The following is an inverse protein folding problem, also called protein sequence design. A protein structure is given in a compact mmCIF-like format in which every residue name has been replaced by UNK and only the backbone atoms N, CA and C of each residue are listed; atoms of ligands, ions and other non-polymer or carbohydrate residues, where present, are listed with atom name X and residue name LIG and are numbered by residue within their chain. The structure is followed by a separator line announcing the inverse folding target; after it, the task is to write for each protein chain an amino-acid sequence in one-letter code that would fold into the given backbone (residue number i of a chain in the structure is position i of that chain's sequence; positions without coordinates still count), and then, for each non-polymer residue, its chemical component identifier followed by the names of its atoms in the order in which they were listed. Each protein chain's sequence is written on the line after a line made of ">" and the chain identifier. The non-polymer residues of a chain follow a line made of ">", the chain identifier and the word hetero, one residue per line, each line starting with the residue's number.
data_IF_050888065045
#
_entry.id   IF_050888065045
#
_cell.length_a   1.000
_cell.length_b   1.000
_cell.length_c   1.000
_cell.angle_alpha   90.00
_cell.angle_beta   90.00
_cell.angle_gamma   90.00
#
_symmetry.space_group_name_H-M   'P 1'
#
loop_
_entity.id
_entity.type
_entity.pdbx_description
1 polymer ?
#
# COMPACT_ATOMS: atom_id res chain seq x y z
N UNK A 1 -0.70 11.29 -8.45
CA UNK A 1 -1.21 9.79 -7.77
C UNK A 1 -0.39 10.15 -6.61
N UNK A 2 -0.96 9.65 -5.48
CA UNK A 2 0.04 9.07 -4.41
C UNK A 2 -1.21 7.59 -3.65
N UNK A 3 -0.11 6.94 -2.78
CA UNK A 3 -0.58 5.76 -1.92
C UNK A 3 0.05 6.56 -0.40
N UNK A 4 -0.93 7.52 0.24
CA UNK A 4 -0.52 8.05 1.55
C UNK A 4 -0.44 7.46 2.56
N UNK A 5 -1.12 6.19 2.21
CA UNK A 5 -1.30 5.03 3.61
C UNK A 5 -0.56 4.29 3.87
N UNK A 6 -0.06 3.83 2.51
CA UNK A 6 1.23 2.69 2.64
C UNK A 6 2.19 2.93 1.07
N UNK A 7 3.05 3.62 0.92
CA UNK A 7 3.68 3.51 -0.15
C UNK A 7 4.54 2.62 -0.69
N UNK A 8 4.06 1.71 -1.58
CA UNK A 8 5.17 0.73 -2.54
C UNK A 8 6.42 1.06 -2.92
N UNK A 9 7.17 0.89 -3.19
CA UNK A 9 7.54 -0.13 -2.40
C UNK A 9 8.00 0.45 -0.83
N UNK A 10 8.57 1.55 -0.78
CA UNK A 10 9.27 2.16 0.36
C UNK A 10 8.64 2.12 1.50
N UNK A 11 7.55 1.47 1.55
CA UNK A 11 6.65 1.35 3.23
C UNK A 11 6.15 2.54 4.24
N UNK A 12 6.82 4.03 3.69
CA UNK A 12 6.32 5.29 4.04
C UNK A 12 4.61 5.96 4.59
N UNK A 13 4.59 5.81 5.57
CA UNK A 13 3.57 6.50 5.57
C UNK A 13 3.22 8.03 5.52
N UNK A 14 2.85 8.24 4.70
CA UNK A 14 2.85 10.11 4.71
C UNK A 14 1.78 10.12 5.68
N UNK A 15 2.63 11.69 6.29
CA UNK A 15 2.77 12.41 7.49
C UNK A 15 1.40 13.42 7.79
N UNK A 16 0.14 13.35 8.41
CA UNK A 16 -0.96 13.93 8.76
C UNK A 16 -0.54 15.64 7.79
N UNK A 17 0.54 16.25 8.55
CA UNK A 17 1.08 17.49 8.24
C UNK A 17 1.31 17.55 6.76
N UNK A 18 1.71 16.41 5.79
CA UNK A 18 2.39 16.47 4.60
C UNK A 18 0.49 16.23 3.47
N UNK A 19 -0.25 15.45 4.28
CA UNK A 19 -1.67 15.66 4.22
C UNK A 19 -2.09 17.09 3.77
N UNK A 20 -1.93 17.70 4.59
CA UNK A 20 -2.48 19.05 4.22
C UNK A 20 -1.91 19.81 3.83
N UNK A 21 -0.54 19.69 3.28
CA UNK A 21 0.35 20.64 2.69
C UNK A 21 -0.23 20.49 1.04
N UNK A 22 -0.56 18.66 0.58
CA UNK A 22 -0.77 18.53 -0.90
C UNK A 22 -2.20 18.55 -0.68
N UNK A 23 -3.42 18.90 -0.02
CA UNK A 23 -4.65 19.33 -0.13
C UNK A 23 -4.57 20.96 -0.44
N UNK A 24 -3.58 21.62 0.47
CA UNK A 24 -3.59 22.82 0.19
C UNK A 24 -2.80 23.47 -1.35
N UNK A 25 -1.76 22.27 -1.41
CA UNK A 25 -1.41 22.53 -2.99
C UNK A 25 -2.47 22.23 -4.05
N UNK A 26 -3.02 21.04 -3.87
CA UNK A 26 -4.25 21.03 -5.07
C UNK A 26 -5.09 22.26 -5.20
N UNK A 27 -5.89 22.59 -4.68
CA UNK A 27 -6.92 23.84 -4.50
C UNK A 27 -5.99 25.15 -4.85
N UNK A 28 -4.93 25.47 -5.22
CA UNK A 28 -4.31 26.49 -5.80
C UNK A 28 -4.72 26.42 -7.30
N UNK A 29 -5.21 25.35 -7.86
CA UNK A 29 -5.43 25.61 -9.40
C UNK A 29 -6.92 24.70 -10.01
N UNK A 30 -7.42 25.36 -10.34
CA UNK A 30 -8.99 24.69 -10.53
C UNK A 30 -8.67 23.35 -11.24
N UNK A 31 -8.16 23.00 -12.33
CA UNK A 31 -7.78 21.90 -12.75
C UNK A 31 -6.90 20.48 -12.30
N UNK A 32 -6.83 20.84 -11.00
CA UNK A 32 -5.80 19.94 -10.35
C UNK A 32 -6.66 19.21 -9.75
N UNK A 33 -6.17 17.75 -9.58
CA UNK A 33 -6.84 16.67 -8.80
C UNK A 33 -5.83 15.70 -8.38
N UNK A 34 -6.07 15.23 -7.39
CA UNK A 34 -5.22 13.99 -6.20
C UNK A 34 -5.97 12.60 -6.40
N UNK A 35 -5.19 11.93 -7.34
CA UNK A 35 -5.43 10.44 -7.41
C UNK A 35 -5.27 9.62 -5.91
N UNK A 36 -5.80 9.39 -4.68
CA UNK A 36 -5.30 8.59 -3.71
C UNK A 36 -5.71 7.16 -3.71
N UNK A 37 -4.51 6.25 -3.95
CA UNK A 37 -4.67 5.42 -4.77
C UNK A 37 -4.24 4.16 -3.05
N UNK A 38 -5.28 3.48 -2.48
CA UNK A 38 -5.38 2.86 -1.28
C UNK A 38 -5.44 1.13 -1.72
N UNK A 39 -4.65 0.12 -1.27
CA UNK A 39 -4.09 -0.97 -1.79
C UNK A 39 -4.50 -1.81 -0.87
N UNK A 40 -4.04 -1.47 0.62
CA UNK A 40 -3.74 -2.03 1.60
C UNK A 40 -3.98 -1.58 2.95
N UNK A 41 -4.80 -0.45 2.93
CA UNK A 41 -5.42 0.39 4.20
C UNK A 41 -5.81 -0.05 5.22
N UNK A 42 -6.39 -1.27 5.01
CA UNK A 42 -7.26 -1.72 6.02
C UNK A 42 -6.65 -2.83 6.84
N UNK A 43 -5.33 -3.10 6.01
CA UNK A 43 -4.19 -4.14 6.90
C UNK A 43 -3.34 -3.38 7.65
N UNK A 44 -3.39 -2.24 7.87
CA UNK A 44 -2.50 -1.73 8.83
C UNK A 44 -2.43 -2.10 10.33
N UNK A 45 -1.41 -2.70 10.71
CA UNK A 45 -0.98 -3.67 11.92
C UNK A 45 -0.98 -3.16 13.00
N UNK A 46 -0.23 -1.54 13.20
CA UNK A 46 0.24 -0.92 14.74
C UNK A 46 -0.46 0.57 14.57
N UNK A 47 -1.06 1.43 15.24
CA UNK A 47 -1.67 2.38 15.68
C UNK A 47 -2.60 2.70 15.08
N UNK A 48 -3.06 4.28 15.68
CA UNK A 48 -4.54 4.08 15.08
C UNK A 48 -4.62 4.67 13.55
N UNK A 49 -5.70 4.28 12.98
CA UNK A 49 -5.93 4.75 11.61
C UNK A 49 -5.27 6.06 11.42
N UNK A 50 -4.59 6.55 10.10
CA UNK A 50 -4.81 7.77 9.89
C UNK A 50 -5.72 8.49 9.21
N UNK A 51 -6.61 9.43 8.52
CA UNK A 51 -7.95 9.80 7.81
C UNK A 51 -7.59 9.92 6.90
N UNK A 52 -8.09 9.20 5.27
CA UNK A 52 -6.99 9.32 3.88
C UNK A 52 -7.19 10.65 3.70
N UNK A 53 -6.89 11.46 2.57
CA UNK A 53 -6.98 12.79 1.81
C UNK A 53 -8.16 12.59 1.57
N UNK A 54 -9.12 11.84 1.16
CA UNK A 54 -10.50 12.14 0.99
C UNK A 54 -11.02 11.98 2.04
N UNK A 55 -11.36 11.89 3.02
CA UNK A 55 -11.82 11.83 4.60
C UNK A 55 -11.78 13.40 4.95
N UNK A 56 -10.49 14.23 4.63
CA UNK A 56 -10.30 15.53 5.09
C UNK A 56 -10.13 16.70 3.97
N UNK A 57 -10.66 16.27 2.51
CA UNK A 57 -10.41 16.94 2.13
C UNK A 57 -12.01 17.87 1.84
N UNK A 58 -11.77 18.88 1.71
CA UNK A 58 -12.87 20.26 2.10
C UNK A 58 -13.51 20.36 0.62
N UNK A 59 -12.78 20.62 -0.33
CA UNK A 59 -12.49 20.74 -1.57
C UNK A 59 -13.15 20.06 -2.93
N UNK A 60 -13.51 18.88 -2.85
CA UNK A 60 -13.70 18.19 -3.84
C UNK A 60 -12.56 18.24 -5.05
N UNK A 61 -11.21 18.12 -4.35
CA UNK A 61 -10.55 17.12 -5.26
C UNK A 61 -9.58 16.17 -4.88
N UNK A 62 -9.85 15.18 -4.31
CA UNK A 62 -9.30 14.07 -4.02
C UNK A 62 -10.26 12.86 -4.22
N UNK A 63 -9.79 12.04 -5.74
CA UNK A 63 -10.22 11.05 -6.24
C UNK A 63 -9.77 10.25 -5.71
N UNK A 64 -10.73 9.22 -4.45
CA UNK A 64 -9.98 7.90 -3.70
C UNK A 64 -10.29 6.64 -4.68
N UNK A 65 -9.49 6.15 -4.16
CA UNK A 65 -9.42 4.48 -5.10
C UNK A 65 -8.99 3.33 -4.19
N UNK A 66 -9.59 2.19 -4.06
CA UNK A 66 -9.62 1.02 -2.97
C UNK A 66 -10.01 -0.49 -4.14
N UNK A 67 -8.95 -1.32 -3.74
CA UNK A 67 -9.68 -2.40 -4.18
C UNK A 67 -9.52 -3.73 -3.32
N UNK A 68 -10.46 -4.74 -3.32
CA UNK A 68 -10.73 -5.64 -2.46
C UNK A 68 -9.45 -7.08 -2.58
N UNK A 69 -8.57 -6.93 -3.63
CA UNK A 69 -7.80 -7.76 -3.89
C UNK A 69 -6.38 -8.13 -2.96
N UNK A 70 -6.41 -7.34 -1.81
CA UNK A 70 -5.63 -7.66 -0.66
C UNK A 70 -6.81 -8.00 0.57
N UNK A 71 -7.53 -7.24 0.59
CA UNK A 71 -8.25 -8.12 1.88
C UNK A 71 -9.26 -8.91 1.82
N UNK A 72 -9.74 -9.26 0.64
CA UNK A 72 -10.27 -10.36 0.70
C UNK A 72 -9.25 -11.83 0.06
N UNK A 73 -9.18 -11.50 -1.33
CA UNK A 73 -8.26 -13.01 -1.94
C UNK A 73 -8.17 -11.88 -3.61
N UNK A 74 -6.96 -12.54 -3.92
CA UNK A 74 -6.15 -12.00 -5.20
C UNK A 74 -7.40 -12.46 -6.72
N UNK A 75 -8.47 -13.72 -6.21
CA UNK A 75 -9.39 -13.78 -7.42
C UNK A 75 -10.41 -12.62 -7.67
N UNK A 76 -10.66 -11.89 -6.72
CA UNK A 76 -11.82 -10.86 -6.40
C UNK A 76 -11.57 -9.99 -7.05
N UNK A 77 -11.65 -9.72 -8.12
CA UNK A 77 -11.06 -8.30 -8.86
C UNK A 77 -11.93 -7.58 -8.94
N UNK A 78 -12.20 -6.85 -8.09
CA UNK A 78 -13.37 -5.63 -7.37
C UNK A 78 -12.53 -4.64 -6.89
N UNK A 79 -12.55 -3.54 -7.68
CA UNK A 79 -12.19 -2.36 -7.09
C UNK A 79 -13.47 -0.94 -7.13
N UNK A 80 -13.00 0.10 -6.31
CA UNK A 80 -14.27 0.97 -6.40
C UNK A 80 -13.09 2.34 -6.60
N UNK A 81 -14.06 3.14 -6.75
CA UNK A 81 -13.78 4.87 -6.78
C UNK A 81 -14.89 5.58 -6.17
N UNK A 82 -14.10 6.89 -5.33
CA UNK A 82 -15.26 7.89 -4.99
C UNK A 82 -14.50 8.73 -5.74
N UNK A 83 -15.57 9.62 -6.33
CA UNK A 83 -14.91 10.72 -6.67
C UNK A 83 -15.83 11.99 -6.35
N UNK A 84 -15.06 13.07 -6.12
CA UNK A 84 -15.97 14.27 -6.28
C UNK A 84 -17.11 14.49 -6.49
N UNK A 85 -18.15 15.41 -6.27
CA UNK A 85 -19.58 15.49 -6.61
C UNK A 85 -19.57 15.89 -7.89
N UNK A 86 -18.97 16.63 -8.41
CA UNK A 86 -18.82 17.51 -10.02
C UNK A 86 -18.40 16.47 -10.96
N UNK A 87 -17.39 15.81 -10.46
CA UNK A 87 -16.50 14.25 -11.25
C UNK A 87 -17.51 13.41 -11.38
N UNK A 88 -18.33 12.74 -10.48
CA UNK A 88 -19.35 11.67 -10.39
C UNK A 88 -20.17 12.35 -11.44
N UNK A 89 -20.64 13.19 -11.42
CA UNK A 89 -21.88 13.80 -12.61
C UNK A 89 -21.43 14.07 -13.89
N UNK A 90 -20.21 14.11 -13.99
CA UNK A 90 -19.57 14.44 -15.10
C UNK A 90 -19.40 12.89 -15.51
N UNK A 91 -19.14 12.09 -14.95
CA UNK A 91 -18.82 10.39 -15.17
C UNK A 91 -19.74 10.07 -15.62
N UNK A 92 -21.21 10.37 -15.28
CA UNK A 92 -22.47 9.70 -15.25
C UNK A 92 -23.08 10.50 -16.58
N UNK A 93 -22.71 11.32 -16.90
CA UNK A 93 -22.95 12.27 -18.02
C UNK A 93 -22.54 11.65 -19.32
N UNK A 94 -21.22 11.52 -19.30
CA UNK A 94 -20.20 11.26 -20.50
C UNK A 94 -20.19 9.79 -20.60
N UNK A 95 -20.02 8.88 -19.43
CA UNK A 95 -19.40 7.22 -19.48
C UNK A 95 -20.65 6.84 -19.02
N UNK A 96 -21.79 6.81 -18.88
CA UNK A 96 -23.09 5.81 -18.84
C UNK A 96 -22.98 4.81 -19.77
N UNK A 97 -22.51 4.93 -20.94
CA UNK A 97 -22.60 4.38 -21.74
C UNK A 97 -21.70 2.83 -21.61
N UNK A 98 -21.01 2.84 -20.56
CA UNK A 98 -19.76 1.91 -20.48
C UNK A 98 -20.71 0.95 -19.26
N UNK A 99 -20.72 -0.23 -19.56
CA UNK A 99 -21.27 -1.06 -18.44
C UNK A 99 -20.34 -1.83 -17.24
N UNK A 100 -20.60 -1.91 -15.84
CA UNK A 100 -19.85 -2.08 -15.40
C UNK A 100 -18.94 -3.77 -15.56
N UNK A 101 -17.86 -3.88 -15.16
CA UNK A 101 -17.43 -4.96 -15.73
C UNK A 101 -17.12 -5.98 -14.33
N UNK A 102 -17.66 -5.37 -13.74
CA UNK A 102 -18.29 -6.51 -12.42
C UNK A 102 -19.74 -6.82 -11.93
N UNK A 103 -19.93 -8.19 -11.96
CA UNK A 103 -21.16 -8.82 -12.24
C UNK A 103 -21.94 -8.51 -10.88
N UNK A 104 -23.32 -8.02 -11.18
CA UNK A 104 -24.40 -8.09 -10.10
C UNK A 104 -24.40 -9.09 -8.86
N UNK A 105 -23.53 -10.29 -9.35
CA UNK A 105 -23.90 -11.58 -8.61
C UNK A 105 -22.75 -11.20 -7.57
N UNK A 106 -21.49 -10.73 -7.89
CA UNK A 106 -20.28 -10.43 -7.17
C UNK A 106 -20.40 -9.00 -6.34
N UNK A 107 -21.06 -7.92 -6.57
CA UNK A 107 -21.61 -6.80 -6.30
C UNK A 107 -22.51 -7.03 -5.23
N UNK A 108 -23.92 -7.63 -5.34
CA UNK A 108 -24.87 -8.52 -3.94
C UNK A 108 -23.94 -8.92 -2.89
N UNK A 109 -23.00 -10.03 -3.42
CA UNK A 109 -22.51 -10.85 -2.66
C UNK A 109 -21.33 -9.98 -1.36
N UNK A 110 -20.65 -9.43 -2.23
CA UNK A 110 -19.97 -8.27 -1.56
C UNK A 110 -20.92 -7.50 -0.38
N UNK A 111 -21.64 -6.88 -0.80
CA UNK A 111 -22.23 -5.74 0.03
C UNK A 111 -23.01 -6.81 1.11
N UNK A 112 -23.72 -8.09 0.47
CA UNK A 112 -24.34 -8.57 1.73
C UNK A 112 -23.22 -9.18 3.04
N UNK A 113 -22.10 -9.42 1.98
CA UNK A 113 -20.74 -9.88 3.10
C UNK A 113 -20.49 -9.04 4.56
N UNK A 114 -19.79 -7.57 3.71
CA UNK A 114 -20.18 -6.26 4.37
C UNK A 114 -21.40 -6.14 5.30
N UNK A 115 -22.85 -6.14 5.38
CA UNK A 115 -23.57 -5.48 5.54
C UNK A 115 -24.06 -6.91 7.00
N UNK A 116 -23.38 -7.57 6.85
CA UNK A 116 -23.63 -8.80 7.69
C UNK A 116 -22.73 -8.71 8.66
N UNK A 117 -21.72 -7.76 8.97
CA UNK A 117 -19.96 -7.56 9.25
C UNK A 117 -19.29 -8.66 9.28
N UNK A 118 -19.48 -9.65 8.25
CA UNK A 118 -18.59 -10.67 8.38
C UNK A 118 -17.39 -10.09 7.59
N UNK A 119 -17.25 -9.17 6.96
CA UNK A 119 -16.12 -8.01 6.32
C UNK A 119 -15.37 -7.58 7.23
N UNK A 120 -15.64 -7.07 8.32
CA UNK A 120 -15.36 -6.49 9.02
C UNK A 120 -14.75 -7.60 10.40
N UNK A 121 -15.03 -8.82 10.41
CA UNK A 121 -14.84 -10.04 11.49
C UNK A 121 -13.45 -10.82 10.76
N UNK A 122 -13.35 -10.88 9.32
CA UNK A 122 -12.39 -10.99 8.71
C UNK A 122 -11.29 -10.00 8.13
N UNK A 123 -11.48 -8.70 8.35
CA UNK A 123 -10.45 -7.53 8.43
C UNK A 123 -9.64 -8.06 9.73
N UNK A 124 -10.55 -8.14 10.65
CA UNK A 124 -9.64 -7.90 12.26
C UNK A 124 -8.53 -10.10 11.96
N UNK A 125 -9.56 -10.78 11.74
CA UNK A 125 -8.58 -11.69 11.50
C UNK A 125 -6.93 -11.85 10.42
N UNK A 126 -7.13 -11.06 9.76
CA UNK A 126 -6.25 -10.82 8.72
C UNK A 126 -5.21 -10.21 9.24
N UNK A 127 -5.74 -8.91 10.11
CA UNK A 127 -4.78 -8.25 10.92
C UNK A 127 -4.04 -8.73 11.62
N UNK A 128 -4.95 -9.33 12.75
CA UNK A 128 -3.88 -10.64 13.78
C UNK A 128 -2.89 -11.38 13.26
N UNK A 129 -3.57 -12.20 12.00
CA UNK A 129 -2.78 -13.25 10.94
C UNK A 129 -1.36 -12.38 10.57
N UNK A 130 -1.35 -11.71 10.08
CA UNK A 130 -0.57 -10.63 9.31
C UNK A 130 0.75 -10.23 10.95
N UNK A 131 0.06 -9.42 11.30
CA UNK A 131 0.91 -9.09 13.02
C UNK A 131 1.66 -10.31 13.56
N UNK A 132 0.82 -11.52 13.93
CA UNK A 132 1.60 -12.59 14.06
C UNK A 132 2.76 -12.81 13.33
N UNK A 133 2.64 -12.85 11.53
CA UNK A 133 3.12 -13.63 10.89
C UNK A 133 4.97 -12.61 10.87
N UNK A 134 4.29 -11.19 10.72
CA UNK A 134 5.40 -10.25 11.13
C UNK A 134 6.34 -10.08 12.01
N UNK A 135 5.71 -10.42 13.19
CA UNK A 135 6.38 -10.48 14.45
C UNK A 135 7.10 -11.88 14.83
N UNK A 136 6.84 -12.98 14.34
CA UNK A 136 7.52 -14.34 14.11
C UNK A 136 8.88 -13.49 13.39
N UNK A 137 8.98 -13.20 12.27
CA UNK A 137 10.09 -12.73 10.71
C UNK A 137 11.03 -11.80 11.49
N UNK A 138 10.45 -10.54 11.82
CA UNK A 138 11.33 -9.66 12.87
C UNK A 138 12.02 -10.35 13.95
N UNK A 139 11.54 -11.56 15.08
CA UNK A 139 12.11 -11.70 16.26
C UNK A 139 12.94 -13.03 15.34
N UNK A 140 12.90 -13.99 14.40
CA UNK A 140 13.81 -14.58 13.53
C UNK A 140 15.21 -13.76 13.00
N UNK A 141 14.99 -12.14 12.36
CA UNK A 141 16.14 -11.62 12.29
C UNK A 141 16.80 -11.18 13.45
N UNK A 142 15.89 -10.42 14.43
CA UNK A 142 16.40 -9.90 15.62
C UNK A 142 17.54 -10.45 16.66
N UNK A 143 16.80 -12.20 16.78
CA UNK A 143 17.54 -13.09 17.41
C UNK A 143 18.47 -14.18 17.09
N UNK A 144 18.91 -13.69 15.60
CA UNK A 144 19.05 -15.12 14.98
C UNK A 144 20.69 -14.31 14.54
N UNK A 145 21.24 -14.90 14.24
CA UNK A 145 23.06 -14.60 13.71
C UNK A 145 23.21 -13.29 12.73
N UNK A 146 21.66 -13.14 11.94
CA UNK A 146 21.77 -11.74 11.27
C UNK A 146 21.73 -10.27 11.84
N UNK A 147 21.32 -10.33 13.13
CA UNK A 147 21.15 -9.16 13.75
C UNK A 147 21.94 -8.14 13.43
N UNK A 148 23.38 -8.35 13.32
CA UNK A 148 23.94 -7.21 13.31
C UNK A 148 24.58 -6.52 12.09
N UNK A 149 23.62 -7.70 10.45
CA UNK A 149 23.91 -7.60 9.84
C UNK A 149 22.71 -7.54 9.03
N UNK A 150 21.16 -6.92 9.56
CA UNK A 150 20.30 -6.65 9.19
C UNK A 150 19.94 -4.98 10.22
N UNK A 151 19.03 -4.08 9.39
CA UNK A 151 18.12 -3.52 9.72
C UNK A 151 17.16 -3.24 9.18
N UNK A 152 15.97 -3.43 10.43
CA UNK A 152 14.61 -3.20 9.38
C UNK A 152 13.97 -2.05 9.59
N UNK A 153 13.15 -1.75 8.51
CA UNK A 153 12.90 -0.08 8.63
C UNK A 153 11.42 -0.35 7.78
N UNK A 154 10.66 0.81 8.12
CA UNK A 154 8.83 0.80 7.95
C UNK A 154 8.71 -0.02 7.97
N UNK A 155 8.74 -0.64 9.25
CA UNK A 155 7.76 -2.59 9.74
C UNK A 155 5.94 -2.24 9.93
N UNK A 156 5.89 -0.84 10.29
CA UNK A 156 4.01 -0.75 11.18
C UNK A 156 3.11 -0.45 10.38
N UNK A 157 3.01 -0.55 9.03
CA UNK A 157 2.04 -0.33 8.02
C UNK A 157 2.14 -1.37 6.89
N UNK A 158 1.08 -1.96 6.41
CA UNK A 158 0.94 -3.12 5.47
C UNK A 158 1.56 -3.73 5.68
N UNK A 159 1.51 -4.85 4.61
CA UNK A 159 2.32 -6.15 4.61
C UNK A 159 3.71 -6.64 4.05
N UNK A 160 4.08 -5.49 4.12
CA UNK A 160 5.46 -5.60 3.72
C UNK A 160 6.17 -4.89 4.46
N UNK A 161 7.95 -4.72 4.67
CA UNK A 161 8.72 -4.39 5.70
C UNK A 161 9.82 -3.85 4.41
N UNK A 162 10.90 -2.84 4.47
CA UNK A 162 12.02 -2.95 4.13
C UNK A 162 13.51 -3.48 5.27
N UNK A 163 14.37 -4.15 4.66
CA UNK A 163 15.48 -4.97 4.71
C UNK A 163 16.74 -4.50 4.65
N UNK A 164 17.59 -3.40 5.70
CA UNK A 164 18.82 -3.13 4.55
C UNK A 164 19.71 -4.12 5.43
N UNK A 165 20.96 -4.85 4.99
CA UNK A 165 21.74 -5.52 4.75
C UNK A 165 23.14 -4.82 4.35
N UNK A 166 23.80 -5.07 5.86
CA UNK A 166 25.53 -4.85 6.35
C UNK A 166 26.06 -6.01 5.29
N UNK A 167 26.52 -5.94 4.25
CA UNK A 167 27.44 -6.75 3.13
C UNK A 167 28.77 -6.04 2.57
N UNK A 168 29.70 -6.56 2.35
CA UNK A 168 30.39 -6.35 1.40
C UNK A 168 30.18 -6.79 -0.12
N UNK A 169 29.45 -7.43 -0.10
CA UNK A 169 29.16 -8.24 -2.03
C UNK A 169 28.57 -6.39 -2.48
N UNK A 170 28.36 -6.94 -3.84
CA UNK A 170 27.54 -5.95 -4.79
C UNK A 170 26.64 -6.01 -4.47
N UNK A 171 25.41 -5.54 -4.56
CA UNK A 171 23.60 -5.84 -4.28
C UNK A 171 23.35 -6.89 -5.64
N UNK A 172 24.19 -6.33 -6.53
CA UNK A 172 23.97 -7.71 -7.71
C UNK A 172 24.49 -9.23 -7.60
N UNK A 173 25.81 -9.28 -7.16
CA UNK A 173 26.77 -10.57 -6.68
C UNK A 173 25.56 -10.96 -5.59
N UNK A 174 25.08 -9.89 -4.24
CA UNK A 174 24.23 -10.30 -2.96
C UNK A 174 22.29 -10.90 -4.07
N UNK A 175 22.18 -10.48 -4.69
CA UNK A 175 20.81 -10.99 -5.16
C UNK A 175 21.05 -12.49 -6.08
N UNK A 176 22.09 -12.47 -6.63
CA UNK A 176 22.91 -13.99 -7.35
C UNK A 176 23.14 -14.51 -6.34
N UNK A 177 23.62 -14.86 -5.57
CA UNK A 177 23.76 -15.40 -4.34
C UNK A 177 22.69 -15.83 -3.77
N UNK A 178 21.63 -14.75 -3.46
CA UNK A 178 20.08 -15.55 -3.10
C UNK A 178 19.54 -15.83 -3.63
N UNK A 179 19.19 -16.08 -4.77
CA UNK A 179 18.79 -16.70 -6.18
C UNK A 179 19.29 -18.12 -6.07
N UNK A 180 20.63 -18.00 -5.86
CA UNK A 180 21.43 -19.26 -6.26
C UNK A 180 20.77 -20.19 -4.80
N UNK A 181 20.62 -20.32 -3.68
CA UNK A 181 19.66 -20.45 -2.50
C UNK A 181 18.42 -20.78 -2.56
N UNK A 182 18.14 -20.41 -3.53
CA UNK A 182 16.17 -20.73 -3.88
C UNK A 182 15.53 -19.14 -2.87
N UNK A 183 16.25 -17.63 -2.74
CA UNK A 183 15.60 -17.13 -2.02
C UNK A 183 15.61 -15.67 -2.90
N UNK A 184 14.26 -15.48 -3.60
CA UNK A 184 14.11 -14.38 -4.39
C UNK A 184 13.85 -13.48 -3.30
N UNK A 185 15.01 -11.81 -3.56
CA UNK A 185 14.72 -10.86 -3.25
C UNK A 185 14.44 -9.51 -3.95
N UNK A 186 13.72 -8.64 -3.62
CA UNK A 186 13.16 -7.19 -4.69
C UNK A 186 14.22 -6.44 -4.33
N UNK A 187 15.17 -5.90 -4.67
CA UNK A 187 16.03 -4.68 -4.63
C UNK A 187 14.82 -3.12 -4.57
N UNK A 188 15.40 -2.31 -3.60
CA UNK A 188 14.59 -1.27 -3.33
C UNK A 188 15.41 -0.38 -4.63
N UNK A 189 16.23 -0.22 -4.78
CA UNK A 189 16.92 0.36 -6.03
C UNK A 189 16.38 0.07 -7.44
N UNK A 190 16.21 -0.76 -7.95
CA UNK A 190 15.41 -1.21 -9.17
C UNK A 190 14.03 -0.42 -9.39
N UNK A 191 13.34 0.32 -8.13
CA UNK A 191 12.15 1.13 -8.57
C UNK A 191 12.63 2.29 -8.66
N UNK A 192 14.10 2.61 -9.07
CA UNK A 192 14.60 4.13 -9.10
C UNK A 192 15.43 4.35 -10.39
N UNK A 193 14.86 5.30 -11.41
CA UNK A 193 15.61 5.14 -12.48
C UNK A 193 17.07 6.21 -12.46
N UNK A 194 17.18 6.89 -11.15
CA UNK A 194 18.22 7.75 -11.32
C UNK A 194 19.69 6.95 -10.17
N UNK A 195 20.93 7.16 -11.22
CA UNK A 195 21.61 6.80 -10.72
C UNK A 195 22.20 6.81 -8.94
N UNK A 196 22.19 8.14 -8.94
CA UNK A 196 22.26 8.57 -7.70
C UNK A 196 21.40 8.03 -6.68
N UNK A 197 20.10 7.61 -6.72
CA UNK A 197 18.88 7.48 -6.07
C UNK A 197 19.33 5.53 -5.87
N UNK A 198 19.28 5.15 -6.79
CA UNK A 198 19.90 3.79 -6.92
C UNK A 198 20.82 3.58 -5.54
N UNK A 199 21.96 3.93 -5.86
CA UNK A 199 23.02 3.86 -4.79
C UNK A 199 22.81 4.62 -3.56
N UNK A 200 22.01 5.53 -3.88
CA UNK A 200 21.28 5.58 -2.09
C UNK A 200 20.39 4.56 -1.20
N UNK A 201 19.71 3.79 -2.07
CA UNK A 201 18.88 2.88 -1.81
C UNK A 201 19.74 1.46 -1.78
N UNK A 202 21.08 1.47 -2.10
CA UNK A 202 21.23 0.28 -2.38
C UNK A 202 21.20 -0.65 -1.17
N UNK A 203 21.24 -2.47 -1.30
CA UNK A 203 21.09 -3.14 -0.51
C UNK A 203 20.33 -3.08 0.74
N UNK A 204 18.85 -2.64 -0.32
CA UNK A 204 18.08 -2.39 1.10
C UNK A 204 16.49 -3.22 -0.20
N UNK A 205 16.27 -4.20 0.82
CA UNK A 205 15.37 -5.10 -0.25
C UNK A 205 13.86 -5.16 0.51
N UNK A 206 12.93 -5.08 -0.64
CA UNK A 206 11.50 -5.30 0.23
C UNK A 206 10.70 -6.62 0.62
N UNK A 207 10.91 -6.82 1.76
CA UNK A 207 10.19 -7.60 2.55
C UNK A 207 8.70 -8.18 2.62
N UNK A 208 8.02 -9.17 1.63
CA UNK A 208 6.99 -9.22 1.61
C UNK A 208 6.09 -11.12 3.05
N UNK A 209 5.43 -10.57 3.90
CA UNK A 209 5.29 -11.61 4.71
C UNK A 209 3.76 -11.96 4.69
#
# INVERSE_FOLDING_TARGET
>A
HCSPSHHYPTGIVMPISKRYELLGWVTKTKDRYIIEDEYDSELRLNGKPIPSLQSIDVSGKVIYMNTFSKTLCSTVRISYMVLPDELAERFYRELSFYSCTVSNFEQYTLAQFMNSGAFEKHINRLRNYYQQKRDRILEAFLQGVLKTKIKILEEDAGVHFLMKVDTNLSEEDFLDKMKSKGIKLAALSSYYHSSEKKKKYENIYVMNY
#
